data_IF_822607532841
#
_entry.id   IF_822607532841
#
_cell.length_a   1.000
_cell.length_b   1.000
_cell.length_c   1.000
_cell.angle_alpha   90.00
_cell.angle_beta   90.00
_cell.angle_gamma   90.00
#
_symmetry.space_group_name_H-M   'P 1'
#
loop_
_entity.id
_entity.type
_entity.pdbx_description
1 polymer ?
#
# COMPACT_ATOMS: atom_id res chain seq x y z
N UNK A 1 -5.35 -27.01 -5.05
CA UNK A 1 -3.85 -26.93 -5.29
C UNK A 1 -4.01 -25.62 -6.48
N UNK A 2 -5.43 -25.72 -7.12
CA UNK A 2 -5.63 -24.52 -8.42
C UNK A 2 -6.18 -23.06 -7.53
N UNK A 3 -6.82 -23.20 -6.39
CA UNK A 3 -7.22 -21.68 -5.78
C UNK A 3 -6.01 -21.79 -4.76
N UNK A 4 -4.71 -21.79 -4.45
CA UNK A 4 -3.59 -22.11 -4.03
C UNK A 4 -3.19 -21.16 -5.05
N UNK A 5 -2.66 -21.37 -6.29
CA UNK A 5 -2.17 -20.70 -7.44
C UNK A 5 -2.85 -19.52 -7.95
N UNK A 6 -4.20 -19.71 -7.94
CA UNK A 6 -4.95 -18.10 -8.12
C UNK A 6 -4.74 -17.27 -7.13
N UNK A 7 -4.95 -17.99 -5.93
CA UNK A 7 -4.23 -16.67 -4.57
C UNK A 7 -3.26 -16.36 -4.69
N UNK A 8 -2.07 -16.88 -5.03
CA UNK A 8 -0.68 -16.65 -5.11
C UNK A 8 -0.37 -15.14 -6.82
N UNK A 9 -1.54 -15.41 -7.63
CA UNK A 9 -1.50 -14.61 -8.77
C UNK A 9 -1.86 -13.41 -8.81
N UNK A 10 -3.13 -13.53 -8.01
CA UNK A 10 -4.19 -12.56 -7.35
C UNK A 10 -3.28 -11.61 -6.14
N UNK A 11 -2.31 -12.46 -5.63
CA UNK A 11 -1.67 -11.57 -4.47
C UNK A 11 -0.25 -10.79 -5.29
N UNK A 12 0.28 -11.71 -6.50
CA UNK A 12 1.55 -10.77 -7.25
C UNK A 12 0.79 -9.61 -7.97
N UNK A 13 -0.44 -9.51 -8.41
CA UNK A 13 -0.81 -9.02 -9.48
C UNK A 13 -1.12 -7.74 -8.15
N UNK A 14 -2.14 -7.71 -6.87
CA UNK A 14 -1.97 -6.65 -6.15
C UNK A 14 -0.67 -5.67 -5.82
N UNK A 15 0.35 -7.02 -5.47
CA UNK A 15 1.52 -6.31 -5.17
C UNK A 15 2.05 -5.51 -6.37
N UNK A 16 2.21 -6.08 -7.84
CA UNK A 16 2.35 -5.33 -8.44
C UNK A 16 1.84 -3.84 -9.01
N UNK A 17 0.58 -3.59 -8.67
CA UNK A 17 -0.25 -2.83 -9.02
C UNK A 17 -0.05 -1.95 -7.79
N UNK A 18 0.27 -2.10 -6.64
CA UNK A 18 0.34 -1.07 -5.62
C UNK A 18 1.84 -0.65 -5.69
N UNK A 19 2.92 -1.63 -6.14
CA UNK A 19 4.11 -1.00 -6.29
C UNK A 19 4.29 0.08 -7.67
N UNK A 20 3.57 -0.26 -8.95
CA UNK A 20 3.37 0.43 -9.51
C UNK A 20 2.47 2.14 -9.34
N UNK A 21 1.53 1.76 -8.73
CA UNK A 21 0.64 3.17 -8.35
C UNK A 21 1.42 3.69 -7.17
N UNK A 22 2.23 3.20 -6.30
CA UNK A 22 3.02 3.96 -5.63
C UNK A 22 4.43 4.85 -6.12
N UNK A 23 4.91 3.97 -7.55
CA UNK A 23 6.15 4.77 -7.99
C UNK A 23 5.75 5.48 -8.81
N UNK A 24 5.13 5.42 -9.60
CA UNK A 24 4.86 6.16 -11.36
C UNK A 24 3.15 7.16 -11.01
N UNK A 25 2.84 7.33 -10.41
CA UNK A 25 1.90 8.18 -10.03
C UNK A 25 2.11 8.93 -9.05
N UNK A 26 2.20 10.66 -9.73
CA UNK A 26 2.53 11.77 -9.24
C UNK A 26 1.96 11.96 -8.14
N UNK A 27 0.41 11.50 -8.10
CA UNK A 27 -0.88 11.94 -6.90
C UNK A 27 -0.89 11.35 -6.04
N UNK A 28 -0.53 11.32 -4.69
CA UNK A 28 -0.30 10.44 -3.44
C UNK A 28 -1.42 9.75 -2.85
N UNK A 29 -2.69 10.14 -3.57
CA UNK A 29 -4.15 9.74 -3.15
C UNK A 29 -4.24 8.07 -4.13
N UNK A 30 -3.23 7.73 -5.23
CA UNK A 30 -3.54 6.64 -6.02
C UNK A 30 -2.77 5.39 -5.34
N UNK A 31 -1.67 5.67 -4.33
CA UNK A 31 -1.21 4.50 -4.01
C UNK A 31 -1.39 4.83 -2.28
N UNK A 32 -2.55 5.36 -2.46
CA UNK A 32 -3.05 5.24 -0.52
C UNK A 32 -4.29 4.52 -0.59
N UNK A 33 -4.46 4.35 -2.20
CA UNK A 33 -6.21 3.55 -2.22
C UNK A 33 -5.96 2.40 -1.57
N UNK A 34 -5.16 1.25 -1.66
CA UNK A 34 -5.02 0.23 -1.45
C UNK A 34 -4.95 0.42 0.17
N UNK A 35 -3.93 0.95 0.88
CA UNK A 35 -4.27 0.86 2.32
C UNK A 35 -5.55 1.55 2.77
N UNK A 36 -6.13 2.52 2.18
CA UNK A 36 -7.31 2.82 2.34
C UNK A 36 -8.49 1.71 2.11
N UNK A 37 -8.27 0.77 1.27
CA UNK A 37 -10.00 -0.21 0.69
C UNK A 37 -9.56 -1.29 1.64
N UNK A 38 -7.82 -1.83 2.41
CA UNK A 38 -7.54 -2.79 3.23
C UNK A 38 -8.29 -2.02 4.87
N UNK A 39 -8.00 -0.88 5.46
CA UNK A 39 -8.64 -0.37 6.60
C UNK A 39 -10.23 -0.83 6.31
N UNK A 40 -10.92 -0.45 4.79
CA UNK A 40 -12.63 -0.27 4.60
C UNK A 40 -12.87 -1.94 5.00
N UNK A 41 -12.24 -2.78 4.57
CA UNK A 41 -12.29 -3.87 4.25
C UNK A 41 -12.51 -4.52 5.57
N UNK A 42 -11.37 -4.14 6.36
CA UNK A 42 -11.09 -4.47 7.82
C UNK A 42 -12.08 -4.21 8.68
N UNK A 43 -12.78 -3.04 8.76
CA UNK A 43 -14.42 -2.21 9.47
C UNK A 43 -15.38 -3.24 8.94
N UNK A 44 -15.41 -3.64 7.74
CA UNK A 44 -16.75 -4.06 7.39
C UNK A 44 -16.84 -5.74 7.64
N UNK A 45 -15.46 -6.51 8.19
CA UNK A 45 -15.31 -7.69 8.41
C UNK A 45 -15.69 -7.86 9.60
N UNK A 46 -15.24 -7.09 10.63
CA UNK A 46 -16.02 -6.54 12.17
C UNK A 46 -16.79 -6.11 12.22
N UNK A 47 -17.71 -5.35 11.46
CA UNK A 47 -18.80 -4.86 11.41
C UNK A 47 -19.93 -5.40 11.18
N UNK A 48 -19.59 -6.08 10.14
CA UNK A 48 -20.93 -7.45 9.77
C UNK A 48 -20.71 -8.69 10.66
N UNK A 49 -20.34 -8.59 11.78
CA UNK A 49 -20.38 -9.72 13.21
C UNK A 49 -19.66 -10.79 12.52
N UNK A 50 -19.35 -11.00 11.48
CA UNK A 50 -18.36 -12.64 11.10
C UNK A 50 -17.26 -12.98 11.43
N UNK A 51 -16.51 -11.89 12.32
CA UNK A 51 -15.56 -12.66 12.98
C UNK A 51 -15.56 -11.89 14.55
N UNK A 52 -15.33 -12.40 15.43
CA UNK A 52 -15.33 -11.65 17.02
C UNK A 52 -14.57 -10.74 17.01
N UNK A 53 -14.64 -9.18 17.55
CA UNK A 53 -14.22 -8.60 18.24
C UNK A 53 -13.27 -8.59 19.09
N UNK A 54 -12.22 -9.84 18.83
CA UNK A 54 -11.12 -10.43 19.92
C UNK A 54 -9.96 -10.31 19.82
N UNK A 55 -9.23 -9.65 20.83
CA UNK A 55 -7.33 -9.43 20.23
C UNK A 55 -7.28 -10.34 19.73
N UNK A 56 -7.25 -11.71 19.65
CA UNK A 56 -6.79 -12.61 18.65
C UNK A 56 -6.91 -12.67 17.53
N UNK A 57 -8.13 -11.91 17.09
CA UNK A 57 -8.65 -12.04 15.09
C UNK A 57 -8.00 -10.56 14.72
N UNK A 58 -8.33 -9.40 16.34
CA UNK A 58 -8.32 -8.21 15.54
C UNK A 58 -6.25 -8.11 15.71
N UNK A 59 -5.82 -8.64 16.26
CA UNK A 59 -3.94 -8.59 16.31
C UNK A 59 -3.86 -8.69 14.45
N UNK A 60 -4.17 -9.51 13.54
CA UNK A 60 -3.59 -9.50 12.35
C UNK A 60 -3.78 -8.37 11.31
N UNK A 61 -5.34 -8.16 11.63
CA UNK A 61 -5.70 -7.00 11.02
C UNK A 61 -5.15 -5.57 10.92
N UNK A 62 -4.60 -5.62 12.65
CA UNK A 62 -3.65 -4.39 12.77
C UNK A 62 -2.15 -4.73 12.29
N UNK A 63 -1.84 -5.65 12.29
CA UNK A 63 -0.52 -5.71 11.38
C UNK A 63 -0.44 -5.25 9.93
N UNK A 64 -0.97 -6.06 9.45
CA UNK A 64 -1.51 -5.78 7.97
C UNK A 64 -1.65 -4.36 7.87
N UNK A 65 -2.48 -3.59 8.42
CA UNK A 65 -3.00 -2.52 8.21
C UNK A 65 -1.67 -1.20 8.27
N UNK A 66 -0.88 -1.78 9.64
CA UNK A 66 -0.20 -0.90 9.54
C UNK A 66 1.08 -0.92 8.74
N UNK A 67 1.49 -2.25 8.67
CA UNK A 67 2.36 -2.24 7.06
C UNK A 67 2.15 -1.27 6.28
N UNK A 68 0.77 -1.96 5.80
CA UNK A 68 0.76 -1.10 4.29
C UNK A 68 0.52 0.08 3.97
N UNK A 69 0.21 0.59 5.36
CA UNK A 69 0.01 2.01 5.55
C UNK A 69 1.66 2.66 5.46
N UNK A 70 2.70 2.17 6.54
CA UNK A 70 3.84 2.21 6.58
C UNK A 70 4.65 2.18 5.29
N UNK A 71 4.55 0.77 4.35
CA UNK A 71 4.83 1.04 2.92
C UNK A 71 4.62 2.36 2.26
N UNK A 72 3.12 2.41 2.07
CA UNK A 72 2.68 3.78 1.79
C UNK A 72 3.32 5.02 1.42
N UNK A 73 3.44 4.90 3.20
CA UNK A 73 4.22 6.76 3.69
C UNK A 73 6.05 6.39 3.17
N UNK A 74 6.33 5.63 3.41
CA UNK A 74 8.21 5.11 2.65
C UNK A 74 8.25 5.44 1.44
N UNK A 75 7.13 4.59 0.20
CA UNK A 75 7.34 4.65 -0.65
C UNK A 75 7.11 6.11 -1.23
N UNK A 76 6.18 6.89 -0.13
CA UNK A 76 5.95 8.37 -0.40
C UNK A 76 7.19 9.65 -0.22
N UNK A 77 7.84 8.96 0.78
CA UNK A 77 9.37 9.66 1.31
C UNK A 77 10.48 9.74 -0.09
N UNK A 78 10.52 8.31 -0.44
CA UNK A 78 11.19 7.88 -1.91
C UNK A 78 11.24 8.24 -3.00
N UNK A 79 9.66 8.97 -3.12
CA UNK A 79 9.53 10.03 -4.52
C UNK A 79 9.27 10.85 -4.38
N UNK A 80 9.78 11.64 -3.70
CA UNK A 80 9.80 12.97 -3.30
C UNK A 80 11.58 13.58 -3.25
N UNK A 81 12.47 12.16 -2.66
CA UNK A 81 13.73 12.68 -2.36
C UNK A 81 14.05 12.22 -3.96
N UNK A 82 14.09 11.33 -5.15
CA UNK A 82 14.12 11.18 -6.11
C UNK A 82 13.96 12.39 -6.65
N UNK A 83 12.81 13.10 -6.93
CA UNK A 83 12.31 13.88 -7.29
C UNK A 83 12.97 15.14 -7.34
N UNK A 84 13.71 15.06 -5.56
CA UNK A 84 14.03 16.39 -5.22
C UNK A 84 16.06 16.19 -6.00
N UNK A 85 16.36 14.75 -6.22
CA UNK A 85 17.60 14.83 -6.81
C UNK A 85 17.85 15.36 -8.29
N UNK A 86 16.47 15.03 -8.87
CA UNK A 86 16.16 15.35 -10.04
C UNK A 86 16.09 16.60 -10.51
N UNK A 87 15.73 17.45 -9.76
CA UNK A 87 15.76 18.88 -9.93
C UNK A 87 17.13 19.38 -9.56
N UNK A 88 17.69 19.21 -8.68
CA UNK A 88 19.03 19.34 -8.08
C UNK A 88 20.10 19.42 -9.15
N UNK A 89 19.36 18.24 -10.35
CA UNK A 89 20.47 17.67 -11.34
C UNK A 89 20.18 18.80 -12.48
N UNK A 90 19.06 18.85 -12.63
CA UNK A 90 18.69 19.70 -13.73
C UNK A 90 19.30 21.08 -13.53
N UNK A 91 19.38 21.90 -12.05
CA UNK A 91 19.81 23.37 -11.51
C UNK A 91 21.29 22.87 -11.93
N UNK A 92 21.81 21.88 -11.27
CA UNK A 92 23.51 22.02 -11.82
C UNK A 92 24.07 21.95 -13.41
N UNK A 93 23.12 21.45 -14.66
CA UNK A 93 23.33 21.65 -15.43
C UNK A 93 23.08 22.77 -16.27
N UNK A 94 22.17 23.49 -15.57
CA UNK A 94 21.69 25.39 -16.37
C UNK A 94 22.91 26.10 -15.53
N UNK A 95 23.52 25.81 -14.55
CA UNK A 95 24.96 26.35 -13.79
C UNK A 95 25.92 25.77 -14.88
#
# INVERSE_FOLDING_TARGET
MMDLILGFIIAGLLMAVEYLLCTKLKNPLWGGIIPVLLLAGSIFVFASGKVPFERNYLFPFVVVNTLFWGDWATGRDQYKKLKKAEMDRMKAKDM
#
